data_IF_470457725147
#
_entry.id   IF_470457725147
#
_cell.length_a   1.000
_cell.length_b   1.000
_cell.length_c   1.000
_cell.angle_alpha   90.00
_cell.angle_beta   90.00
_cell.angle_gamma   90.00
#
_symmetry.space_group_name_H-M   'P 1'
#
loop_
_entity.id
_entity.type
_entity.pdbx_description
1 polymer ?
#
# COMPACT_ATOMS: atom_id res chain seq x y z
N UNK A 1 -13.01 7.54 -24.02
CA UNK A 1 -11.87 6.24 -23.40
C UNK A 1 -11.43 6.33 -21.92
N UNK A 2 -12.21 5.76 -20.95
CA UNK A 2 -12.02 5.96 -19.99
C UNK A 2 -10.69 4.84 -19.74
N UNK A 3 -9.47 5.03 -19.37
CA UNK A 3 -8.37 3.98 -18.99
C UNK A 3 -9.21 3.36 -17.73
N UNK A 4 -9.29 2.31 -17.14
CA UNK A 4 -9.41 1.70 -15.55
C UNK A 4 -7.94 1.64 -15.57
N UNK A 5 -7.63 2.54 -14.15
CA UNK A 5 -6.25 2.82 -13.85
C UNK A 5 -6.46 1.14 -12.66
N UNK A 6 -5.71 -0.09 -13.06
CA UNK A 6 -5.30 -1.40 -12.34
C UNK A 6 -4.36 -1.71 -11.49
N UNK A 7 -3.14 -0.86 -11.49
CA UNK A 7 -1.92 -0.89 -11.36
C UNK A 7 -1.06 0.71 -10.94
N UNK A 8 -0.57 0.82 -9.60
CA UNK A 8 0.13 1.61 -9.20
C UNK A 8 1.38 1.37 -9.12
N UNK A 9 2.30 2.10 -9.54
CA UNK A 9 3.65 2.19 -8.97
C UNK A 9 4.29 3.21 -8.00
N UNK A 10 4.82 2.59 -6.55
CA UNK A 10 5.24 3.89 -5.83
C UNK A 10 6.96 3.45 -5.90
N UNK A 11 7.83 4.82 -6.06
CA UNK A 11 8.96 4.58 -5.63
C UNK A 11 9.46 5.31 -4.74
N UNK A 12 10.09 4.69 -4.04
CA UNK A 12 10.71 4.85 -2.34
C UNK A 12 9.63 4.19 -1.44
N UNK A 13 9.95 3.46 -0.46
CA UNK A 13 9.56 2.54 0.39
C UNK A 13 9.74 3.58 1.58
N UNK A 14 9.91 4.55 1.82
CA UNK A 14 10.10 5.71 2.85
C UNK A 14 8.68 5.96 3.33
N UNK A 15 8.65 7.03 4.59
CA UNK A 15 7.07 7.25 4.42
C UNK A 15 6.22 7.92 3.76
N UNK A 16 6.55 8.52 3.46
CA UNK A 16 5.92 8.99 2.21
C UNK A 16 5.07 8.10 1.20
N UNK A 17 5.73 7.40 0.77
CA UNK A 17 5.73 6.21 0.33
C UNK A 17 4.80 5.03 0.80
N UNK A 18 5.46 4.57 1.68
CA UNK A 18 4.19 3.44 2.62
C UNK A 18 3.04 4.13 2.68
N UNK A 19 2.81 5.63 2.74
CA UNK A 19 1.13 6.25 2.84
C UNK A 19 1.02 5.93 1.31
N UNK A 20 0.95 6.60 0.51
CA UNK A 20 0.65 6.46 -0.60
C UNK A 20 0.12 5.21 -1.25
N UNK A 21 0.88 4.39 -0.49
CA UNK A 21 0.79 2.83 -1.12
C UNK A 21 -0.11 2.14 -0.08
N UNK A 22 -0.42 2.72 0.99
CA UNK A 22 -1.94 2.29 2.22
C UNK A 22 -2.44 3.00 1.45
N UNK A 23 -3.35 4.00 1.12
CA UNK A 23 -4.29 4.63 0.17
C UNK A 23 -4.32 4.05 -0.87
N UNK A 24 -3.29 4.29 -1.50
CA UNK A 24 -3.87 3.46 -2.82
C UNK A 24 -4.50 1.99 -2.91
N UNK A 25 -3.77 0.86 -1.75
CA UNK A 25 -4.12 -0.64 -1.43
C UNK A 25 -5.56 -0.52 -1.05
N UNK A 26 -6.11 0.53 0.00
CA UNK A 26 -7.40 0.88 0.63
C UNK A 26 -8.34 1.00 -0.46
N UNK A 27 -8.08 1.59 -1.17
CA UNK A 27 -8.72 2.11 -2.68
C UNK A 27 -8.84 1.16 -3.60
N UNK A 28 -8.52 -0.40 -3.42
CA UNK A 28 -8.56 -1.49 -4.38
C UNK A 28 -7.42 -1.53 -5.91
N UNK A 29 -6.85 -0.58 -5.84
CA UNK A 29 -5.67 -0.77 -6.65
C UNK A 29 -4.59 -1.40 -6.68
N UNK A 30 -3.71 -2.37 -7.39
CA UNK A 30 -2.74 -3.14 -7.15
C UNK A 30 -1.70 -2.21 -6.91
N UNK A 31 -0.98 -2.37 -5.93
CA UNK A 31 0.48 -1.40 -5.55
C UNK A 31 1.57 -2.21 -5.50
N UNK A 32 2.32 -1.54 -6.23
CA UNK A 32 3.77 -1.68 -6.24
C UNK A 32 4.59 -0.99 -5.74
N UNK A 33 5.45 -1.47 -4.91
CA UNK A 33 6.78 -0.66 -3.84
C UNK A 33 7.76 -1.02 -4.61
N UNK A 34 8.79 -0.03 -5.28
CA UNK A 34 10.58 0.01 -5.83
C UNK A 34 11.05 0.91 -4.39
N UNK A 35 12.02 0.01 -4.16
CA UNK A 35 13.16 1.12 -3.63
C UNK A 35 14.47 0.25 -3.99
N UNK A 36 15.87 0.82 -3.41
CA UNK A 36 16.80 0.37 -3.96
C UNK A 36 17.67 -0.58 -2.51
N UNK A 37 16.60 -0.31 -0.89
CA UNK A 37 17.22 -1.45 -0.08
C UNK A 37 15.24 -2.03 -0.19
N UNK A 38 16.38 -3.30 0.09
CA UNK A 38 15.51 -4.22 0.60
C UNK A 38 14.57 -4.15 1.67
N UNK A 39 15.58 -3.92 2.43
CA UNK A 39 15.34 -3.67 4.65
C UNK A 39 14.31 -2.61 4.40
N UNK A 40 14.26 -1.33 3.60
CA UNK A 40 12.90 -0.51 3.35
C UNK A 40 11.41 -0.82 2.98
N UNK A 41 11.69 -1.68 1.65
CA UNK A 41 10.64 -2.33 1.32
C UNK A 41 9.99 -3.24 2.22
N UNK A 42 10.80 -4.12 3.04
CA UNK A 42 10.55 -5.25 3.86
C UNK A 42 9.52 -4.21 5.48
N UNK A 43 10.08 -3.27 5.85
CA UNK A 43 9.65 -2.58 6.79
C UNK A 43 7.97 -1.59 6.50
N UNK A 44 8.38 -0.94 5.27
CA UNK A 44 7.44 -0.38 4.76
C UNK A 44 6.34 -1.24 4.72
N UNK A 45 5.99 -2.71 3.98
CA UNK A 45 5.54 -3.61 3.84
C UNK A 45 4.73 -3.90 4.96
N UNK A 46 5.34 -4.39 6.12
CA UNK A 46 5.16 -4.38 7.70
C UNK A 46 4.04 -3.47 8.16
N UNK A 47 4.67 -2.17 7.57
CA UNK A 47 3.84 -1.06 8.19
C UNK A 47 2.59 -0.94 7.84
N UNK A 48 2.73 -0.91 6.39
CA UNK A 48 1.45 -1.12 5.15
C UNK A 48 0.66 -2.18 5.72
N UNK A 49 0.67 -3.75 5.96
CA UNK A 49 -0.17 -4.30 6.15
C UNK A 49 -0.66 -4.75 7.82
N UNK A 50 0.36 -3.84 9.01
CA UNK A 50 -0.09 -3.47 10.34
C UNK A 50 -1.03 -2.65 9.99
N UNK A 51 -1.08 -1.03 9.22
CA UNK A 51 -2.52 0.06 9.45
C UNK A 51 -3.69 -0.99 8.52
N UNK A 52 -3.42 -1.31 7.15
CA UNK A 52 -4.73 -2.27 6.75
C UNK A 52 -5.44 -3.10 7.78
N UNK A 53 -4.53 -4.36 8.52
CA UNK A 53 -5.23 -5.43 9.44
C UNK A 53 -5.81 -4.18 10.36
N UNK A 54 -5.98 -2.68 11.11
CA UNK A 54 -5.66 -2.22 11.91
C UNK A 54 -7.42 -1.88 11.21
N UNK A 55 -7.44 -1.22 10.34
CA UNK A 55 -8.75 -0.89 9.35
C UNK A 55 -10.08 -2.36 9.29
N UNK A 56 -9.61 -3.40 8.96
CA UNK A 56 -10.12 -4.29 9.03
C UNK A 56 -10.64 -4.75 10.61
N UNK A 57 -9.56 -4.69 11.85
CA UNK A 57 -10.31 -4.44 13.07
C UNK A 57 -11.57 -3.75 13.15
N UNK A 58 -11.09 -2.40 13.22
CA UNK A 58 -12.02 -1.33 13.14
C UNK A 58 -13.42 -1.25 12.70
N UNK A 59 -13.40 -2.18 11.67
CA UNK A 59 -14.78 -2.64 10.68
C UNK A 59 -14.88 -1.67 9.63
N UNK A 60 -13.87 -0.83 9.36
CA UNK A 60 -13.18 0.09 8.21
C UNK A 60 -13.43 -0.57 6.90
N UNK A 61 -12.42 -2.20 7.00
CA UNK A 61 -12.64 -2.27 5.73
C UNK A 61 -13.30 -4.23 5.82
N UNK A 62 -13.15 -4.88 4.84
CA UNK A 62 -13.45 -6.38 5.03
C UNK A 62 -11.76 -6.77 4.47
N UNK A 63 -11.56 -7.68 5.34
CA UNK A 63 -10.66 -9.23 4.81
C UNK A 63 -11.49 -9.81 3.74
N UNK A 64 -10.51 -9.72 2.81
CA UNK A 64 -10.85 -10.30 0.96
C UNK A 64 -9.86 -11.27 0.52
#
# INVERSE_FOLDING_TARGET
>A
MNAVLKNIGIIGAGQMGCGIAHVSAAAGYRVHIYDLSQDRIESGLATINGNLARLVTNGKMTDE
#
